data_IF_497112745506
#
_entry.id   IF_497112745506
#
_cell.length_a   1.000
_cell.length_b   1.000
_cell.length_c   1.000
_cell.angle_alpha   90.00
_cell.angle_beta   90.00
_cell.angle_gamma   90.00
#
_symmetry.space_group_name_H-M   'P 1'
#
loop_
_entity.id
_entity.type
_entity.pdbx_description
1 polymer ?
#
# COMPACT_ATOMS: atom_id res chain seq x y z
N UNK A 1 31.60 -33.35 -99.04
CA UNK A 1 33.26 -32.84 -98.73
C UNK A 1 33.23 -32.33 -97.30
N UNK A 2 33.89 -32.99 -96.66
CA UNK A 2 34.66 -32.30 -95.10
C UNK A 2 35.26 -31.20 -95.08
N UNK A 3 35.31 -30.38 -93.85
CA UNK A 3 36.23 -30.36 -93.51
C UNK A 3 36.06 -30.02 -91.88
N UNK A 4 37.00 -31.02 -90.82
CA UNK A 4 38.18 -30.27 -90.21
C UNK A 4 37.12 -29.42 -88.59
N UNK A 5 37.78 -30.77 -87.49
CA UNK A 5 37.35 -30.22 -86.35
C UNK A 5 39.05 -29.14 -86.05
N UNK A 6 38.37 -28.17 -85.19
CA UNK A 6 40.01 -27.62 -84.22
C UNK A 6 39.40 -27.79 -82.80
N UNK A 7 40.12 -28.04 -82.12
CA UNK A 7 40.13 -28.38 -80.62
C UNK A 7 40.88 -27.78 -79.88
N UNK A 8 40.11 -26.07 -78.98
CA UNK A 8 41.14 -25.59 -78.33
C UNK A 8 40.72 -25.49 -76.49
N UNK A 9 41.60 -25.76 -76.04
CA UNK A 9 41.17 -26.28 -74.77
C UNK A 9 41.75 -24.98 -73.72
N UNK A 10 40.37 -24.40 -72.91
CA UNK A 10 40.81 -23.38 -72.11
C UNK A 10 40.54 -23.55 -70.80
N UNK A 11 41.96 -23.56 -70.18
CA UNK A 11 41.91 -23.45 -69.05
C UNK A 11 41.00 -22.94 -67.96
N UNK A 12 40.13 -23.45 -67.50
CA UNK A 12 39.17 -23.10 -66.33
C UNK A 12 39.76 -22.59 -64.71
N UNK A 13 40.10 -21.61 -64.58
CA UNK A 13 40.25 -21.29 -63.17
C UNK A 13 39.06 -20.62 -62.42
N UNK A 14 39.30 -21.68 -61.06
CA UNK A 14 38.34 -21.63 -60.16
C UNK A 14 38.52 -20.20 -59.59
N UNK A 15 37.73 -19.68 -59.23
CA UNK A 15 37.83 -18.23 -58.13
C UNK A 15 36.72 -18.87 -57.05
N UNK A 16 37.47 -19.09 -55.94
CA UNK A 16 36.26 -19.02 -55.00
C UNK A 16 35.79 -17.88 -54.27
N UNK A 17 34.78 -17.52 -54.19
CA UNK A 17 34.14 -16.66 -53.73
C UNK A 17 33.71 -17.22 -52.46
N UNK A 18 34.47 -16.51 -51.26
CA UNK A 18 34.16 -16.35 -50.20
C UNK A 18 33.37 -15.39 -49.78
N UNK A 19 31.52 -16.56 -49.60
CA UNK A 19 30.21 -15.59 -49.50
C UNK A 19 31.10 -14.91 -47.64
N UNK A 20 31.21 -13.81 -47.50
CA UNK A 20 31.38 -12.97 -46.27
C UNK A 20 29.52 -13.26 -45.72
N UNK A 21 28.71 -13.89 -44.52
CA UNK A 21 27.94 -13.61 -44.00
C UNK A 21 28.06 -12.71 -43.88
N UNK A 22 27.03 -11.96 -43.42
CA UNK A 22 26.63 -10.73 -42.33
C UNK A 22 26.07 -11.42 -41.12
N UNK A 23 27.01 -10.99 -40.12
CA UNK A 23 26.51 -11.55 -39.13
C UNK A 23 25.32 -10.75 -38.72
N UNK A 24 24.43 -11.75 -38.46
CA UNK A 24 22.68 -11.35 -37.71
C UNK A 24 23.24 -10.61 -36.37
N UNK A 25 23.00 -9.46 -36.83
CA UNK A 25 22.93 -8.32 -35.36
C UNK A 25 21.33 -9.22 -34.89
N UNK A 26 21.61 -9.41 -33.02
CA UNK A 26 20.69 -10.19 -32.09
C UNK A 26 19.06 -9.00 -33.12
N UNK A 27 18.06 -9.39 -33.60
CA UNK A 27 17.07 -8.46 -33.82
C UNK A 27 16.79 -7.77 -32.39
N UNK A 28 16.52 -6.42 -32.34
CA UNK A 28 15.69 -5.31 -31.52
C UNK A 28 14.30 -5.85 -32.03
N UNK A 29 13.57 -6.64 -32.02
CA UNK A 29 12.47 -6.93 -32.10
C UNK A 29 11.60 -7.51 -31.01
N UNK A 30 11.47 -6.92 -30.24
CA UNK A 30 10.47 -6.30 -28.72
C UNK A 30 10.44 -5.10 -28.25
N UNK A 31 11.01 -4.09 -28.61
CA UNK A 31 10.56 -2.47 -28.66
C UNK A 31 9.37 -2.22 -29.60
N UNK A 32 8.80 -2.74 -29.93
CA UNK A 32 7.51 -2.37 -30.52
C UNK A 32 5.77 -3.00 -30.13
N UNK A 33 5.90 -2.84 -28.76
CA UNK A 33 4.55 -2.87 -28.28
C UNK A 33 4.42 -2.41 -26.60
N UNK A 34 5.40 -1.68 -25.68
CA UNK A 34 4.93 -1.03 -24.63
C UNK A 34 3.76 -0.85 -24.92
N UNK A 35 3.08 -1.24 -24.20
CA UNK A 35 1.41 -0.32 -23.87
C UNK A 35 1.51 0.65 -22.84
N UNK A 36 0.33 0.89 -22.58
CA UNK A 36 0.37 1.87 -21.40
C UNK A 36 -0.56 0.80 -20.31
N UNK A 37 -0.54 1.91 -19.11
CA UNK A 37 -1.10 1.02 -17.69
C UNK A 37 -2.03 2.48 -17.45
N UNK A 38 -3.24 2.17 -17.21
CA UNK A 38 -4.09 3.28 -16.52
C UNK A 38 -3.95 3.09 -15.12
N UNK A 39 -3.68 4.17 -14.09
CA UNK A 39 -4.12 3.77 -12.57
C UNK A 39 -4.73 4.92 -12.06
N UNK A 40 -5.89 4.22 -11.38
CA UNK A 40 -6.86 5.40 -10.61
C UNK A 40 -6.30 5.14 -9.01
N UNK A 41 -5.75 6.58 -8.17
CA UNK A 41 -4.68 6.32 -7.10
C UNK A 41 -5.38 6.90 -6.09
N UNK A 42 -6.06 6.43 -5.29
CA UNK A 42 -6.48 6.99 -4.00
C UNK A 42 -5.00 7.16 -3.07
N UNK A 43 -3.76 6.74 -3.98
CA UNK A 43 -1.97 7.33 -3.22
C UNK A 43 -1.66 8.60 -3.54
N UNK A 44 -1.30 9.42 -3.35
CA UNK A 44 -0.68 10.57 -3.51
C UNK A 44 0.95 11.07 -2.64
N UNK A 45 1.68 9.90 -3.05
CA UNK A 45 2.64 10.04 -2.51
C UNK A 45 3.98 10.06 -3.57
N UNK A 46 5.41 11.00 -3.50
CA UNK A 46 5.72 11.16 -3.86
C UNK A 46 7.04 10.22 -4.58
N UNK A 47 6.98 9.08 -4.08
CA UNK A 47 7.29 7.95 -4.20
C UNK A 47 6.62 7.17 -5.26
N UNK A 48 5.50 7.04 -5.41
CA UNK A 48 4.62 6.38 -6.15
C UNK A 48 4.59 6.78 -7.35
N UNK A 49 5.47 7.97 -7.75
CA UNK A 49 5.40 8.30 -9.18
C UNK A 49 7.10 7.62 -9.70
N UNK A 50 8.07 7.61 -8.59
CA UNK A 50 9.30 6.90 -8.66
C UNK A 50 9.25 4.99 -9.09
N UNK A 51 8.09 4.28 -8.48
CA UNK A 51 7.68 3.14 -8.54
C UNK A 51 7.05 2.89 -10.37
N UNK A 52 6.42 3.76 -10.78
CA UNK A 52 5.62 4.09 -11.87
C UNK A 52 6.79 4.01 -12.98
N UNK A 53 7.73 5.15 -12.73
CA UNK A 53 8.99 5.20 -13.72
C UNK A 53 9.77 4.47 -13.34
N UNK A 54 10.42 3.67 -12.85
CA UNK A 54 11.07 2.82 -12.35
C UNK A 54 10.32 1.28 -13.51
N UNK A 55 9.30 1.34 -13.06
CA UNK A 55 7.84 0.41 -14.08
C UNK A 55 8.39 0.09 -15.58
N UNK A 56 8.34 1.60 -15.89
CA UNK A 56 8.08 2.00 -17.12
C UNK A 56 9.45 1.90 -17.82
N UNK A 57 10.42 2.47 -16.74
CA UNK A 57 12.28 1.51 -17.41
C UNK A 57 11.99 0.14 -17.40
N UNK A 58 12.03 -0.63 -16.33
CA UNK A 58 11.96 -1.52 -16.91
C UNK A 58 11.12 -3.12 -17.31
N UNK A 59 9.91 -1.96 -18.23
CA UNK A 59 8.83 -3.10 -19.06
C UNK A 59 8.81 -2.22 -20.31
N UNK A 60 9.16 -1.29 -20.44
CA UNK A 60 8.39 -0.20 -21.10
C UNK A 60 7.30 0.54 -21.39
N UNK A 61 6.42 -0.16 -20.45
CA UNK A 61 5.10 0.15 -20.31
C UNK A 61 4.48 1.41 -19.62
N UNK A 62 3.94 2.73 -20.46
CA UNK A 62 3.79 3.92 -19.45
C UNK A 62 2.86 3.57 -18.58
N UNK A 63 2.74 4.07 -17.40
CA UNK A 63 2.02 4.49 -16.70
C UNK A 63 1.40 5.62 -16.72
N UNK A 64 -0.13 6.03 -17.01
CA UNK A 64 -0.61 7.02 -16.77
C UNK A 64 -1.77 7.13 -15.66
N UNK A 65 -1.24 8.26 -14.73
CA UNK A 65 -2.18 8.26 -13.49
C UNK A 65 -2.97 9.02 -13.52
N UNK A 66 -3.82 8.81 -12.59
CA UNK A 66 -5.47 9.77 -12.15
C UNK A 66 -5.46 9.54 -10.43
N UNK A 67 -5.11 11.05 -10.06
CA UNK A 67 -4.97 10.85 -8.85
C UNK A 67 -6.71 11.46 -8.05
N UNK A 68 -7.35 10.90 -6.91
CA UNK A 68 -8.38 11.33 -6.19
C UNK A 68 -8.37 10.29 -4.82
N UNK A 69 -10.11 11.18 -4.17
CA UNK A 69 -9.98 10.44 -2.70
C UNK A 69 -10.55 9.40 -3.36
N UNK A 70 -10.15 7.87 -2.89
CA UNK A 70 -11.20 6.64 -3.07
C UNK A 70 -12.46 6.50 -3.41
N UNK A 71 -13.25 7.03 -2.39
CA UNK A 71 -14.69 7.23 -3.19
C UNK A 71 -15.24 8.19 -4.14
N UNK A 72 -14.30 9.41 -4.44
CA UNK A 72 -14.35 9.96 -6.04
C UNK A 72 -13.87 8.90 -7.07
N UNK A 73 -13.21 8.21 -7.02
CA UNK A 73 -12.42 6.98 -7.75
C UNK A 73 -13.07 6.31 -8.10
N UNK A 74 -13.78 5.74 -7.04
CA UNK A 74 -14.75 4.78 -6.75
C UNK A 74 -15.91 5.11 -7.93
N UNK A 75 -16.96 6.23 -7.37
CA UNK A 75 -17.80 6.67 -8.11
C UNK A 75 -17.42 7.47 -9.59
N UNK A 76 -16.57 7.69 -9.85
CA UNK A 76 -15.74 7.59 -11.21
C UNK A 76 -15.72 5.98 -12.31
N UNK A 77 -14.66 5.25 -11.86
CA UNK A 77 -15.23 3.73 -12.51
C UNK A 77 -16.47 3.40 -12.64
N UNK A 78 -17.33 3.60 -11.63
CA UNK A 78 -19.10 3.14 -11.94
C UNK A 78 -19.53 3.65 -12.76
N UNK A 79 -19.26 5.41 -12.87
CA UNK A 79 -19.87 6.05 -14.11
C UNK A 79 -19.96 5.79 -15.28
N UNK A 80 -18.29 5.43 -15.13
CA UNK A 80 -17.44 5.28 -16.33
C UNK A 80 -18.18 3.93 -16.97
N UNK A 81 -18.26 3.06 -16.34
CA UNK A 81 -19.12 1.98 -16.45
C UNK A 81 -18.29 0.12 -17.17
N UNK A 82 -18.50 0.10 -18.46
CA UNK A 82 -17.30 -1.23 -19.26
C UNK A 82 -16.40 -0.29 -20.04
N UNK A 83 -16.56 1.31 -19.86
CA UNK A 83 -16.15 2.40 -20.81
C UNK A 83 -14.76 3.03 -20.16
N UNK A 84 -14.35 2.60 -18.88
CA UNK A 84 -13.51 2.80 -18.02
C UNK A 84 -12.41 2.87 -18.23
N UNK A 85 -11.48 3.69 -18.89
CA UNK A 85 -9.75 3.67 -19.09
C UNK A 85 -9.41 2.93 -17.90
N UNK A 86 -9.52 2.82 -16.69
CA UNK A 86 -9.25 2.42 -15.51
C UNK A 86 -8.29 0.77 -15.79
N UNK A 87 -7.14 0.34 -15.78
CA UNK A 87 -6.67 -0.55 -15.70
C UNK A 87 -6.06 -1.18 -14.06
N UNK A 88 -6.14 -0.06 -13.37
CA UNK A 88 -5.11 -0.59 -11.80
C UNK A 88 -6.28 0.66 -11.00
N UNK A 89 -6.76 -0.38 -9.84
CA UNK A 89 -6.99 0.86 -8.76
C UNK A 89 -6.13 0.94 -7.41
N UNK A 90 -5.40 1.92 -7.19
CA UNK A 90 -4.84 1.57 -5.65
C UNK A 90 -5.30 2.68 -4.76
N UNK A 91 -5.15 1.85 -3.41
CA UNK A 91 -5.96 2.75 -2.50
C UNK A 91 -4.61 2.43 -1.42
N UNK A 92 -4.65 2.90 -0.14
CA UNK A 92 -3.75 3.32 1.04
C UNK A 92 -4.74 2.65 2.35
N UNK A 93 -5.60 1.96 1.97
CA UNK A 93 -6.18 0.91 3.10
C UNK A 93 -7.16 -0.12 2.44
N UNK A 94 -7.05 -1.20 3.43
CA UNK A 94 -7.63 -2.40 2.83
C UNK A 94 -9.33 -2.34 2.94
N UNK A 95 -10.15 -1.07 3.66
CA UNK A 95 -11.46 -0.67 3.50
C UNK A 95 -11.97 -0.28 2.04
N UNK A 96 -10.87 0.81 1.47
CA UNK A 96 -11.04 1.24 0.66
C UNK A 96 -11.13 0.40 -0.98
N UNK A 97 -10.20 -0.59 -0.48
CA UNK A 97 -10.27 -1.53 -1.58
C UNK A 97 -11.15 -2.66 -1.59
N UNK A 98 -11.40 -2.41 -0.36
CA UNK A 98 -13.02 -4.06 -0.42
C UNK A 98 -14.34 -2.90 -1.01
N UNK A 99 -14.19 -1.50 -0.51
CA UNK A 99 -15.62 -0.82 -1.34
C UNK A 99 -15.43 -0.70 -2.78
N UNK A 100 -14.27 -1.06 -3.55
CA UNK A 100 -14.12 -1.23 -4.82
C UNK A 100 -14.26 -2.33 -5.34
N UNK A 101 -14.40 -3.60 -4.73
CA UNK A 101 -14.65 -4.45 -5.01
C UNK A 101 -16.26 -5.11 -4.47
N UNK A 102 -16.74 -4.51 -3.84
CA UNK A 102 -18.16 -4.81 -3.62
C UNK A 102 -18.70 -3.98 -4.37
N UNK A 103 -18.83 -2.95 -5.11
CA UNK A 103 -18.80 -2.13 -6.21
C UNK A 103 -19.04 -3.12 -7.71
N UNK A 104 -18.27 -3.98 -7.67
CA UNK A 104 -18.09 -5.38 -9.32
C UNK A 104 -16.71 -4.50 -9.67
N UNK A 105 -16.01 -3.39 -9.13
CA UNK A 105 -15.05 -2.77 -9.70
C UNK A 105 -13.43 -3.11 -10.02
N UNK A 106 -13.28 -4.46 -9.18
CA UNK A 106 -12.19 -5.54 -9.05
C UNK A 106 -12.64 -6.72 -10.04
N UNK A 107 -10.99 -7.15 -10.80
CA UNK A 107 -11.41 -8.48 -10.75
C UNK A 107 -10.50 -9.02 -10.71
N UNK A 108 -10.98 -10.89 -10.48
CA UNK A 108 -9.59 -11.86 -9.84
C UNK A 108 -8.65 -11.50 -10.50
N UNK A 109 -7.28 -11.93 -9.93
CA UNK A 109 -5.96 -12.06 -10.57
C UNK A 109 -5.60 -13.57 -9.97
N UNK A 110 -5.00 -14.41 -11.02
CA UNK A 110 -4.31 -15.61 -10.64
C UNK A 110 -2.65 -15.73 -11.19
N UNK A 111 -1.96 -15.49 -10.19
CA UNK A 111 -0.66 -14.79 -10.53
C UNK A 111 0.39 -15.53 -9.60
N UNK A 112 1.26 -16.58 -9.78
CA UNK A 112 2.20 -17.29 -8.98
C UNK A 112 2.61 -16.59 -7.98
N UNK A 113 3.29 -15.46 -8.63
CA UNK A 113 4.66 -15.09 -8.38
C UNK A 113 3.92 -13.46 -7.08
N UNK A 114 2.51 -13.14 -7.55
CA UNK A 114 1.65 -12.76 -6.41
C UNK A 114 1.77 -13.46 -5.07
N UNK A 115 1.15 -14.68 -5.46
CA UNK A 115 0.73 -15.41 -4.21
C UNK A 115 2.23 -16.13 -3.69
N UNK A 116 3.02 -15.92 -4.01
CA UNK A 116 4.09 -16.30 -3.36
C UNK A 116 5.11 -15.25 -2.59
N UNK A 117 4.67 -14.01 -3.57
CA UNK A 117 5.54 -12.55 -2.47
C UNK A 117 4.29 -12.20 -1.29
N UNK A 118 3.28 -12.12 -1.32
CA UNK A 118 2.19 -11.75 -0.53
C UNK A 118 1.26 -12.57 0.34
N UNK A 119 1.36 -12.66 1.23
CA UNK A 119 0.67 -13.58 2.55
C UNK A 119 -1.20 -13.33 2.57
N UNK A 120 -1.29 -14.48 2.58
CA UNK A 120 -2.26 -14.87 2.55
C UNK A 120 -3.48 -14.13 3.08
N UNK A 121 -3.41 -13.31 4.42
CA UNK A 121 -3.64 -12.43 5.24
C UNK A 121 -3.60 -10.84 5.10
N UNK A 122 -2.34 -10.70 4.02
CA UNK A 122 -2.88 -9.23 3.40
C UNK A 122 -3.27 -9.30 2.11
N UNK A 123 -4.16 -10.01 1.79
CA UNK A 123 -4.58 -10.12 0.04
C UNK A 123 -5.70 -10.99 0.46
N UNK A 124 -6.84 -10.20 -0.71
CA UNK A 124 -8.14 -10.47 -0.73
C UNK A 124 -8.22 -12.09 -1.03
N UNK A 125 -8.74 -13.04 -0.86
CA UNK A 125 -9.03 -14.37 -1.16
C UNK A 125 -9.09 -14.96 -2.48
N UNK A 126 -9.37 -14.30 -3.19
CA UNK A 126 -9.92 -14.94 -4.60
C UNK A 126 -9.06 -13.37 -5.78
N UNK A 127 -8.31 -13.34 -4.99
CA UNK A 127 -7.18 -12.21 -5.80
C UNK A 127 -7.36 -11.40 -6.20
N UNK A 128 -8.38 -10.15 -5.76
CA UNK A 128 -9.15 -9.08 -6.45
C UNK A 128 -8.24 -8.11 -5.77
N UNK A 129 -8.10 -7.94 -4.98
CA UNK A 129 -6.42 -7.08 -4.86
C UNK A 129 -5.65 -7.93 -3.33
N UNK A 130 -4.40 -7.25 -3.46
CA UNK A 130 -2.99 -7.70 -3.05
C UNK A 130 -2.55 -6.36 -2.22
N UNK A 131 -2.48 -6.42 -0.84
CA UNK A 131 -1.45 -5.43 -0.32
C UNK A 131 0.14 -5.40 -0.22
N UNK A 132 1.01 -4.46 -0.87
CA UNK A 132 2.35 -4.47 -1.22
C UNK A 132 3.07 -3.60 0.07
N UNK A 133 2.45 -2.86 0.68
CA UNK A 133 2.79 -2.19 1.67
C UNK A 133 2.03 -2.64 3.13
N UNK A 134 2.99 -2.62 4.59
CA UNK A 134 1.89 -2.90 5.71
C UNK A 134 2.05 -1.46 6.64
N UNK A 135 1.46 -0.97 7.22
CA UNK A 135 1.38 -0.12 8.34
C UNK A 135 0.76 -0.46 9.80
N UNK A 136 1.16 -0.28 10.94
CA UNK A 136 0.65 -0.35 11.84
C UNK A 136 0.28 0.84 12.68
N UNK A 137 -1.53 0.58 13.20
CA UNK A 137 -2.32 1.28 13.85
C UNK A 137 -1.69 1.57 15.77
N UNK A 138 -0.96 2.63 15.50
CA UNK A 138 0.01 2.94 17.07
C UNK A 138 -0.20 3.82 17.96
N UNK A 139 0.25 3.74 18.83
CA UNK A 139 -0.03 4.96 19.87
C UNK A 139 1.40 6.01 19.85
N UNK A 140 1.09 7.19 19.24
CA UNK A 140 2.11 8.26 19.61
C UNK A 140 1.82 8.43 21.48
N UNK A 141 3.07 8.82 22.13
CA UNK A 141 3.28 9.30 23.18
C UNK A 141 4.61 9.62 23.80
N UNK A 142 3.70 10.79 24.91
CA UNK A 142 4.66 11.84 25.40
C UNK A 142 6.01 10.47 26.81
N UNK A 143 6.94 10.65 26.33
CA UNK A 143 7.74 9.66 27.03
C UNK A 143 7.89 10.12 28.60
N UNK A 144 8.13 11.69 28.81
CA UNK A 144 7.78 12.17 30.09
C UNK A 144 6.91 11.35 31.09
N UNK A 145 5.69 11.73 30.77
CA UNK A 145 4.15 11.24 31.41
C UNK A 145 3.72 10.35 30.77
N UNK A 146 3.91 8.67 30.33
CA UNK A 146 3.34 7.55 29.58
C UNK A 146 4.63 6.99 29.89
N UNK A 147 4.26 5.65 30.71
CA UNK A 147 4.91 4.18 30.52
C UNK A 147 4.56 3.63 29.30
N UNK A 148 4.80 2.92 28.73
CA UNK A 148 4.88 1.87 27.63
C UNK A 148 3.82 1.01 28.15
N UNK A 149 4.06 0.46 28.89
CA UNK A 149 2.97 -0.63 30.30
C UNK A 149 1.48 -0.33 29.89
N UNK A 150 1.14 1.08 30.38
CA UNK A 150 0.16 1.97 30.52
C UNK A 150 -0.53 1.80 28.85
N UNK A 151 -0.34 1.68 28.10
CA UNK A 151 -0.58 1.45 26.57
C UNK A 151 -0.34 0.53 25.69
N UNK A 152 -0.19 -0.72 26.41
CA UNK A 152 -0.09 -1.74 25.85
C UNK A 152 -0.64 -2.99 25.21
N UNK A 153 -1.98 -2.19 25.31
CA UNK A 153 -3.49 -3.01 24.68
C UNK A 153 -4.19 -1.65 24.02
N UNK A 154 -5.05 -1.83 23.15
CA UNK A 154 -6.38 -1.08 22.77
C UNK A 154 -7.18 -1.20 23.55
N UNK A 155 -7.22 -1.77 24.45
CA UNK A 155 -8.38 -1.53 25.69
C UNK A 155 -7.73 -0.85 26.85
N UNK A 156 -5.89 -0.42 26.77
CA UNK A 156 -5.80 0.46 28.23
C UNK A 156 -5.86 2.07 27.33
N UNK A 157 -5.88 2.09 26.07
CA UNK A 157 -6.28 3.96 25.05
C UNK A 157 -7.31 4.18 25.74
N UNK A 158 -8.49 3.35 25.97
CA UNK A 158 -9.93 3.64 26.29
C UNK A 158 -10.08 3.56 27.75
N UNK A 159 -9.00 3.35 28.55
CA UNK A 159 -9.21 3.20 30.16
C UNK A 159 -9.42 4.78 30.89
N UNK A 160 -9.94 4.76 31.67
CA UNK A 160 -10.43 6.45 32.48
C UNK A 160 -8.63 6.88 32.92
N UNK A 161 -7.24 6.40 33.00
CA UNK A 161 -6.79 6.84 33.01
C UNK A 161 -6.17 8.33 32.01
N UNK A 162 -6.39 7.96 30.75
CA UNK A 162 -6.55 8.81 29.51
C UNK A 162 -7.54 10.18 29.14
N UNK A 163 -8.47 10.22 30.67
CA UNK A 163 -9.23 10.95 30.40
C UNK A 163 -8.92 12.42 30.09
N UNK A 164 -9.44 13.00 29.07
CA UNK A 164 -9.30 14.43 28.38
C UNK A 164 -7.37 14.19 28.26
N UNK A 165 -6.77 13.03 27.71
CA UNK A 165 -5.42 12.94 27.37
C UNK A 165 -4.91 12.82 26.12
N UNK A 166 -6.39 12.50 24.98
CA UNK A 166 -5.99 11.75 24.05
C UNK A 166 -6.39 12.46 23.09
N UNK A 167 -5.50 12.30 21.76
CA UNK A 167 -5.93 12.91 20.63
C UNK A 167 -6.18 11.97 19.31
N UNK A 168 -6.70 11.89 18.92
CA UNK A 168 -7.33 11.32 17.86
C UNK A 168 -8.00 11.99 16.32
N UNK A 169 -8.09 11.57 15.06
CA UNK A 169 -8.17 11.79 14.00
C UNK A 169 -10.35 11.62 14.12
N UNK A 170 -10.95 12.13 13.46
CA UNK A 170 -12.65 12.09 13.04
C UNK A 170 -12.74 10.86 12.98
N UNK A 171 -14.29 10.67 13.03
CA UNK A 171 -14.93 8.78 12.80
C UNK A 171 -14.62 8.48 11.53
N UNK A 172 -14.97 9.43 10.84
CA UNK A 172 -14.93 9.09 9.23
C UNK A 172 -14.05 8.17 8.41
N UNK A 173 -12.53 9.41 9.36
CA UNK A 173 -11.25 8.72 9.16
C UNK A 173 -10.75 7.25 8.22
N UNK A 174 -10.56 6.48 7.30
CA UNK A 174 -10.83 5.29 6.55
C UNK A 174 -10.09 4.78 7.50
N UNK A 175 -8.70 4.85 8.43
CA UNK A 175 -7.95 4.29 8.98
C UNK A 175 -8.22 4.16 10.44
N UNK A 176 -9.45 5.08 10.77
CA UNK A 176 -10.25 4.78 12.45
C UNK A 176 -11.45 3.50 11.75
N UNK A 177 -12.01 3.82 10.75
CA UNK A 177 -12.72 2.98 10.49
C UNK A 177 -12.54 1.34 10.10
N UNK A 178 -10.98 1.13 9.49
CA UNK A 178 -10.45 -0.14 9.67
C UNK A 178 -10.15 -0.74 10.76
N UNK A 179 -9.68 0.36 11.81
CA UNK A 179 -9.09 -0.27 13.25
C UNK A 179 -10.49 -0.81 14.15
N UNK A 180 -11.87 0.35 13.91
CA UNK A 180 -12.63 -0.11 14.51
C UNK A 180 -13.75 -1.15 14.10
N UNK A 181 -13.51 -1.43 12.52
CA UNK A 181 -14.05 -2.73 11.90
C UNK A 181 -13.19 -4.22 12.82
N UNK A 182 -11.47 -3.98 12.79
CA UNK A 182 -10.60 -4.91 13.31
C UNK A 182 -11.44 -5.13 14.72
N UNK A 183 -11.54 -4.26 15.30
CA UNK A 183 -12.14 -4.84 17.20
C UNK A 183 -13.44 -5.41 17.02
N UNK A 184 -14.30 -4.92 15.99
CA UNK A 184 -15.41 -5.48 16.02
C UNK A 184 -15.46 -6.85 15.46
N UNK A 185 -14.57 -7.64 14.87
CA UNK A 185 -14.10 -8.69 14.13
C UNK A 185 -13.48 -9.49 15.49
N UNK A 186 -12.80 -8.40 15.99
CA UNK A 186 -11.95 -9.78 17.50
C UNK A 186 -12.83 -9.51 18.79
N UNK A 187 -13.36 -8.69 19.11
CA UNK A 187 -14.15 -8.22 20.09
C UNK A 187 -15.64 -8.22 20.01
N UNK A 188 -16.54 -8.80 19.14
CA UNK A 188 -17.66 -7.89 19.02
C UNK A 188 -18.50 -6.48 19.15
N UNK A 189 -19.04 -6.21 18.66
CA UNK A 189 -20.10 -5.04 18.59
C UNK A 189 -20.12 -4.22 19.67
N UNK A 190 -20.55 -4.76 20.60
CA UNK A 190 -21.17 -4.68 22.61
C UNK A 190 -19.42 -4.36 22.84
N UNK A 191 -18.45 -4.73 23.16
CA UNK A 191 -16.82 -4.40 23.44
C UNK A 191 -16.58 -3.30 22.90
N UNK A 192 -16.63 -3.41 21.30
CA UNK A 192 -16.23 -2.33 20.69
C UNK A 192 -16.46 -1.12 21.16
N UNK A 193 -18.35 -1.12 21.29
CA UNK A 193 -19.09 0.25 21.55
C UNK A 193 -18.22 0.74 22.25
N UNK A 194 -18.37 -0.28 24.02
CA UNK A 194 -17.62 0.19 25.42
C UNK A 194 -16.76 1.02 24.89
N UNK A 195 -15.47 0.29 24.15
CA UNK A 195 -14.31 1.07 23.63
C UNK A 195 -14.24 2.34 23.05
N UNK A 196 -14.92 2.79 22.40
CA UNK A 196 -15.40 3.84 21.39
C UNK A 196 -15.89 4.58 22.10
N UNK A 197 -16.61 4.28 23.20
CA UNK A 197 -17.09 5.43 24.36
C UNK A 197 -16.11 5.59 25.49
N UNK A 198 -14.90 4.94 25.83
CA UNK A 198 -13.79 5.22 26.37
C UNK A 198 -12.86 5.84 25.64
N UNK A 199 -12.80 5.86 24.20
CA UNK A 199 -12.33 6.81 23.50
C UNK A 199 -12.62 8.47 23.69
N UNK A 200 -13.65 8.43 23.08
CA UNK A 200 -14.98 9.62 23.73
C UNK A 200 -14.42 10.56 24.64
N UNK A 201 -14.70 9.49 25.95
CA UNK A 201 -14.52 10.13 26.80
C UNK A 201 -12.90 10.64 27.50
N UNK A 202 -12.17 9.76 26.59
CA UNK A 202 -10.71 10.45 26.88
C UNK A 202 -10.06 11.37 26.39
N UNK A 203 -11.28 11.91 24.82
CA UNK A 203 -10.27 13.12 24.22
C UNK A 203 -10.17 14.04 24.80
N UNK A 204 -8.77 14.86 24.50
CA UNK A 204 -8.59 16.41 24.98
C UNK A 204 -9.08 17.11 24.25
N UNK A 205 -9.29 16.77 22.96
CA UNK A 205 -9.86 18.34 22.20
C UNK A 205 -11.41 17.23 21.13
N UNK A 206 -12.04 18.02 20.42
CA UNK A 206 -12.84 17.59 18.96
C UNK A 206 -11.88 17.08 18.58
N UNK A 207 -11.91 15.99 17.51
CA UNK A 207 -11.59 15.23 16.58
C UNK A 207 -10.89 16.09 15.04
N UNK A 208 -10.21 16.46 14.68
CA UNK A 208 -9.07 17.34 14.23
C UNK A 208 -8.16 16.81 12.85
N UNK A 209 -7.87 17.34 11.94
CA UNK A 209 -6.40 17.16 11.68
C UNK A 209 -6.32 15.78 10.96
N UNK A 210 -5.02 15.70 10.67
CA UNK A 210 -4.04 14.33 10.44
C UNK A 210 -3.24 13.80 11.38
N UNK A 211 -2.49 12.59 11.01
CA UNK A 211 -2.29 12.17 11.93
C UNK A 211 -0.91 12.54 12.74
N UNK A 212 -0.13 13.29 11.69
CA UNK A 212 1.13 14.22 12.19
C UNK A 212 0.58 15.33 13.21
N UNK A 213 -0.54 15.75 12.99
CA UNK A 213 -1.24 16.89 14.05
C UNK A 213 -1.75 16.04 15.23
N UNK A 214 -1.82 15.13 15.33
CA UNK A 214 -1.92 14.66 16.13
C UNK A 214 -0.72 13.78 17.08
N UNK A 215 0.71 13.85 16.21
CA UNK A 215 1.98 13.04 17.01
C UNK A 215 2.10 15.06 17.20
N UNK A 216 1.95 16.14 16.81
CA UNK A 216 2.56 17.31 16.65
C UNK A 216 1.79 17.56 18.29
N UNK A 217 0.45 17.23 18.46
CA UNK A 217 -0.12 17.52 19.72
C UNK A 217 0.32 17.40 21.05
N UNK A 218 0.83 15.91 20.78
CA UNK A 218 1.32 15.31 21.96
C UNK A 218 2.67 15.87 22.11
N UNK A 219 3.66 16.57 21.59
CA UNK A 219 4.56 17.42 21.84
C UNK A 219 4.26 18.58 22.29
N UNK A 220 3.33 19.24 21.67
CA UNK A 220 2.65 20.60 22.50
C UNK A 220 2.25 19.99 23.84
N UNK A 221 1.86 19.65 24.15
CA UNK A 221 0.99 19.25 25.27
C UNK A 221 -0.44 19.30 25.60
N UNK A 222 -1.28 19.13 24.07
CA UNK A 222 -2.51 19.29 24.45
C UNK A 222 -3.03 18.00 24.85
N UNK A 223 -2.18 16.51 24.41
CA UNK A 223 -2.49 15.40 25.02
C UNK A 223 -1.51 14.59 25.40
N UNK A 224 -1.65 13.39 25.71
CA UNK A 224 -0.63 12.74 26.36
C UNK A 224 -0.16 11.13 25.63
N UNK A 225 -1.23 11.04 25.05
CA UNK A 225 -1.58 10.24 23.49
C UNK A 225 -2.21 10.32 22.46
N UNK A 226 -1.84 9.95 21.49
CA UNK A 226 -2.54 10.28 20.29
C UNK A 226 -2.77 8.98 19.63
N UNK A 227 -3.76 8.00 18.97
CA UNK A 227 -3.72 7.05 18.25
C UNK A 227 -3.01 7.73 16.58
N UNK A 228 -2.12 7.29 15.79
CA UNK A 228 -1.43 7.39 14.24
C UNK A 228 -1.66 6.20 13.78
N UNK A 229 -0.66 5.85 12.43
CA UNK A 229 -0.39 5.10 11.76
C UNK A 229 1.39 5.66 11.99
N UNK A 230 1.89 4.19 11.89
CA UNK A 230 3.08 4.25 12.05
C UNK A 230 4.16 5.34 11.39
N UNK A 231 4.17 5.08 9.83
CA UNK A 231 4.86 5.37 9.03
C UNK A 231 5.08 7.18 9.06
N UNK A 232 3.51 7.74 9.20
CA UNK A 232 3.70 9.12 9.87
C UNK A 232 4.61 9.62 10.19
N UNK A 233 5.06 8.92 11.88
CA UNK A 233 6.05 8.91 13.21
C UNK A 233 7.42 8.53 11.91
N UNK A 234 7.64 7.21 11.38
CA UNK A 234 8.92 7.16 10.89
C UNK A 234 9.57 8.48 9.62
N UNK A 235 8.54 9.11 9.32
CA UNK A 235 8.74 10.15 8.28
C UNK A 235 8.91 10.92 8.64
N UNK A 236 8.14 11.91 10.06
CA UNK A 236 8.72 12.89 10.86
C UNK A 236 10.23 12.22 11.20
N UNK A 237 10.70 11.15 12.01
CA UNK A 237 11.98 11.07 12.51
C UNK A 237 12.83 11.37 11.66
N UNK A 238 12.80 10.78 10.23
CA UNK A 238 13.80 10.78 8.87
C UNK A 238 13.68 11.37 8.48
N UNK A 239 12.79 12.81 7.77
CA UNK A 239 12.93 13.56 6.98
C UNK A 239 13.24 15.38 7.26
N UNK A 240 13.50 16.09 7.02
CA UNK A 240 14.56 17.32 6.68
C UNK A 240 13.95 18.06 7.46
N UNK A 241 12.11 18.12 8.22
CA UNK A 241 11.59 19.26 8.58
C UNK A 241 12.57 19.62 10.27
N UNK A 242 13.58 19.84 10.98
CA UNK A 242 14.08 20.00 11.75
C UNK A 242 12.92 19.53 12.96
N UNK A 243 11.49 20.68 12.98
CA UNK A 243 10.41 20.57 13.88
C UNK A 243 10.25 19.54 13.92
N UNK A 244 9.86 18.47 12.77
CA UNK A 244 9.32 17.12 12.86
C UNK A 244 10.31 16.25 13.98
N UNK A 245 12.09 16.40 13.17
CA UNK A 245 12.57 15.63 14.53
C UNK A 245 12.61 15.92 15.95
N UNK A 246 12.18 17.09 16.20
CA UNK A 246 12.35 17.58 17.18
C UNK A 246 11.68 17.03 17.94
N UNK A 247 9.90 17.28 17.32
CA UNK A 247 8.68 16.58 18.19
C UNK A 247 9.30 14.69 17.75
N UNK A 248 9.90 14.00 17.76
CA UNK A 248 10.28 12.67 17.66
C UNK A 248 11.27 12.26 18.61
N UNK A 249 12.37 13.54 19.20
CA UNK A 249 12.61 13.64 20.28
C UNK A 249 12.03 12.71 21.73
N UNK A 250 10.78 13.51 21.54
CA UNK A 250 10.41 13.70 22.86
C UNK A 250 9.14 12.59 22.96
N UNK A 251 8.18 13.01 21.44
CA UNK A 251 7.06 11.75 21.49
C UNK A 251 7.66 10.41 21.01
N UNK A 252 7.57 9.15 21.28
CA UNK A 252 7.88 7.79 21.12
C UNK A 252 6.71 7.37 20.58
N UNK A 253 7.05 5.71 20.18
CA UNK A 253 5.50 4.78 19.19
C UNK A 253 5.62 4.04 20.68
N UNK A 254 4.30 3.39 20.56
CA UNK A 254 3.78 2.21 21.25
C UNK A 254 3.40 1.06 20.22
N UNK A 255 3.17 0.23 20.22
CA UNK A 255 2.41 -0.84 18.95
C UNK A 255 1.46 -1.37 20.17
N UNK A 256 0.18 -1.13 20.23
CA UNK A 256 -0.95 -1.66 21.64
C UNK A 256 -0.64 -2.92 20.54
N UNK A 257 -1.13 -4.29 21.78
CA UNK A 257 -1.10 -5.70 21.38
C UNK A 257 -3.09 -5.51 21.34
N UNK A 258 -3.72 -6.59 20.05
CA UNK A 258 -5.07 -6.62 19.86
C UNK A 258 -5.16 -8.31 20.85
N UNK A 259 -5.58 -8.35 22.12
CA UNK A 259 -5.86 -9.56 22.08
C UNK A 259 -4.98 -10.80 22.62
N UNK A 260 -3.43 -9.49 22.78
CA UNK A 260 -2.11 -10.06 22.94
C UNK A 260 -1.68 -10.70 21.66
N UNK A 261 -1.94 -10.84 20.85
CA UNK A 261 -1.66 -11.50 19.32
C UNK A 261 -0.91 -10.45 18.21
N UNK A 262 -0.95 -9.22 19.22
CA UNK A 262 -0.26 -8.15 18.18
C UNK A 262 -0.65 -6.81 18.07
N UNK A 263 0.11 -5.74 17.18
CA UNK A 263 -0.62 -4.58 16.83
C UNK A 263 -0.95 -4.58 15.39
N UNK A 264 -2.52 -4.31 15.32
CA UNK A 264 -3.27 -4.28 14.40
C UNK A 264 -2.44 -3.60 12.60
N UNK A 265 -2.10 -3.82 11.69
CA UNK A 265 -1.76 -3.73 10.88
C UNK A 265 -3.08 -3.67 9.16
N UNK A 266 -2.71 -2.32 8.67
CA UNK A 266 -3.47 -2.21 7.29
C UNK A 266 -2.63 -2.77 6.38
N UNK A 267 -2.90 -2.10 5.10
CA UNK A 267 -2.23 -2.14 3.89
C UNK A 267 -2.51 -1.18 2.76
N UNK A 268 -1.37 -0.86 2.10
CA UNK A 268 -1.41 0.17 0.77
C UNK A 268 -1.38 -1.23 -0.14
N UNK A 269 -2.46 -1.17 -1.21
CA UNK A 269 -2.49 -2.45 -1.90
C UNK A 269 -3.49 -1.62 -3.43
N UNK A 270 -3.50 -2.78 -4.22
CA UNK A 270 -4.31 -2.83 -5.84
C UNK A 270 -4.27 -3.64 -6.05
N UNK A 271 -5.75 -3.49 -7.08
CA UNK A 271 -6.43 -4.94 -7.65
C UNK A 271 -6.32 -4.22 -9.26
N UNK A 272 -6.65 -4.98 -10.08
CA UNK A 272 -7.41 -4.83 -11.43
C UNK A 272 -8.30 -4.56 -11.53
N UNK A 273 -8.82 -3.25 -12.38
CA UNK A 273 -9.91 -3.40 -12.83
C UNK A 273 -10.70 -4.17 -13.40
N UNK A 274 -12.31 -4.17 -13.08
CA UNK A 274 -13.29 -5.51 -13.82
C UNK A 274 -13.17 -5.23 -15.40
N UNK A 275 -12.57 -4.10 -16.21
CA UNK A 275 -13.22 -3.54 -17.36
C UNK A 275 -11.51 -3.39 -17.79
N UNK A 276 -10.60 -3.50 -17.18
CA UNK A 276 -9.65 -3.40 -17.80
C UNK A 276 -8.98 -3.31 -19.05
N UNK A 277 -8.51 -2.48 -19.79
CA UNK A 277 -8.41 -2.53 -21.13
C UNK A 277 -7.20 -2.61 -21.29
N UNK A 278 -6.27 -2.64 -20.61
CA UNK A 278 -4.55 -2.85 -20.51
C UNK A 278 -4.10 -4.37 -19.48
N UNK A 279 -5.23 -5.14 -19.40
CA UNK A 279 -5.33 -6.28 -18.69
C UNK A 279 -3.67 -7.02 -18.17
N UNK A 280 -3.07 -7.36 -19.04
CA UNK A 280 -1.86 -7.54 -18.80
C UNK A 280 -0.87 -6.82 -18.57
N UNK A 281 -0.75 -5.47 -19.11
CA UNK A 281 -0.03 -4.69 -18.27
C UNK A 281 -0.34 -4.22 -16.54
N UNK A 282 -1.79 -4.10 -16.45
CA UNK A 282 -1.87 -4.06 -14.84
C UNK A 282 -1.16 -5.41 -13.79
N UNK A 283 -1.84 -6.74 -14.40
CA UNK A 283 -0.95 -7.49 -13.78
C UNK A 283 0.51 -7.27 -13.56
N UNK A 284 1.59 -7.16 -14.60
CA UNK A 284 2.44 -6.85 -14.71
C UNK A 284 2.88 -5.74 -14.04
N UNK A 285 2.25 -4.88 -13.76
CA UNK A 285 2.01 -3.76 -12.73
C UNK A 285 2.00 -3.94 -10.86
N UNK A 286 0.84 -5.11 -11.07
CA UNK A 286 1.17 -5.63 -9.70
C UNK A 286 2.39 -6.64 -9.21
N UNK A 287 2.85 -7.45 -10.01
CA UNK A 287 3.97 -8.18 -9.86
C UNK A 287 5.35 -7.31 -9.35
N UNK A 288 5.28 -6.32 -10.40
CA UNK A 288 6.38 -5.12 -10.42
C UNK A 288 6.16 -5.04 -8.81
N UNK A 289 5.25 -4.31 -8.03
CA UNK A 289 4.67 -3.85 -6.95
C UNK A 289 4.55 -4.85 -5.89
N UNK A 290 5.07 -5.87 -6.35
CA UNK A 290 5.42 -7.34 -5.01
C UNK A 290 6.92 -7.63 -5.29
N UNK A 291 7.43 -6.72 -6.09
CA UNK A 291 8.85 -7.28 -6.36
C UNK A 291 9.95 -6.59 -4.98
N UNK A 292 10.75 -7.68 -4.12
CA UNK A 292 11.43 -6.90 -3.42
C UNK A 292 11.76 -5.64 -3.26
N UNK A 293 12.48 -5.26 -4.68
CA UNK A 293 12.71 -3.75 -5.30
C UNK A 293 12.04 -2.45 -4.93
N UNK A 294 10.44 -2.61 -5.43
CA UNK A 294 9.70 -1.62 -4.92
C UNK A 294 9.23 -1.54 -3.53
N UNK A 295 8.91 -2.78 -2.57
CA UNK A 295 8.70 -2.76 -1.56
C UNK A 295 10.05 -2.34 -0.89
N UNK A 296 10.94 -2.20 -1.44
CA UNK A 296 12.02 -1.89 -0.33
C UNK A 296 12.17 0.05 -0.54
N UNK A 297 11.91 0.14 -1.92
CA UNK A 297 11.98 1.47 -2.09
C UNK A 297 10.77 2.56 -1.53
N UNK A 298 9.37 1.53 -1.32
CA UNK A 298 8.64 2.59 -0.42
C UNK A 298 8.80 2.36 1.16
N UNK A 299 9.20 1.48 1.23
CA UNK A 299 9.62 1.28 3.02
C UNK A 299 10.67 2.36 3.13
N UNK A 300 11.70 2.72 2.07
CA UNK A 300 12.88 3.61 2.44
C UNK A 300 12.52 5.10 2.61
N UNK A 301 11.12 5.27 1.55
CA UNK A 301 11.10 6.65 1.00
C UNK A 301 9.85 7.04 2.07
N UNK A 302 8.99 5.76 1.88
CA UNK A 302 7.60 6.29 2.65
C UNK A 302 7.14 5.69 4.08
N UNK A 303 8.59 5.30 4.64
CA UNK A 303 7.95 4.41 6.28
C UNK A 303 6.85 3.50 6.07
N UNK A 304 6.50 3.11 4.79
CA UNK A 304 5.66 1.70 5.40
C UNK A 304 6.74 0.09 5.56
N UNK A 305 5.91 -0.94 5.95
CA UNK A 305 7.02 -1.97 6.27
C UNK A 305 6.26 -2.44 4.74
N UNK A 306 7.62 -3.96 4.32
CA UNK A 306 7.49 -4.58 3.22
C UNK A 306 5.91 -5.61 3.75
N UNK A 307 4.95 -5.84 2.50
CA UNK A 307 4.38 -6.96 2.92
C UNK A 307 5.03 -8.32 2.72
N UNK A 308 5.77 -8.35 1.79
CA UNK A 308 6.39 -9.68 1.58
C UNK A 308 7.60 -10.04 2.75
N UNK A 309 7.48 -11.46 3.45
CA UNK A 309 8.19 -12.06 4.66
C UNK A 309 9.66 -12.07 4.60
N UNK A 310 9.91 -12.34 3.08
CA UNK A 310 11.21 -12.14 1.99
C UNK A 310 12.06 -11.14 2.68
N UNK A 311 11.64 -10.26 2.41
CA UNK A 311 11.93 -8.32 2.27
C UNK A 311 12.13 -7.63 3.11
N UNK A 312 13.54 -7.65 3.86
CA UNK A 312 13.67 -6.52 5.31
C UNK A 312 13.34 -4.84 4.91
N UNK A 313 12.50 -4.55 6.15
CA UNK A 313 12.71 -3.10 5.99
C UNK A 313 14.06 -2.29 6.11
N UNK A 314 14.34 -1.00 5.38
CA UNK A 314 15.17 -0.67 5.09
C UNK A 314 15.58 0.27 5.82
N UNK A 315 16.40 1.01 7.05
CA UNK A 315 16.47 2.44 7.10
C UNK A 315 15.74 3.19 6.71
N UNK A 316 14.89 3.95 7.00
CA UNK A 316 14.79 4.70 8.94
C UNK A 316 13.33 3.54 9.33
N UNK A 317 13.10 2.64 8.61
CA UNK A 317 11.71 1.76 8.51
C UNK A 317 12.24 0.85 9.65
N UNK A 318 13.09 0.14 9.34
CA UNK A 318 13.75 -0.81 10.34
C UNK A 318 13.95 -0.60 11.57
N UNK A 319 14.43 0.50 12.09
CA UNK A 319 13.98 0.95 13.38
C UNK A 319 13.05 0.95 14.51
N UNK A 320 11.87 0.67 13.69
CA UNK A 320 10.53 0.46 14.02
C UNK A 320 9.76 -0.67 13.50
N UNK A 321 10.69 -1.68 13.07
CA UNK A 321 10.02 -2.95 12.38
C UNK A 321 9.54 -4.08 13.34
N UNK A 322 10.44 -3.63 14.58
CA UNK A 322 10.59 -5.21 15.90
C UNK A 322 8.94 -4.67 16.21
N UNK A 323 7.91 -5.31 16.01
CA UNK A 323 6.71 -5.52 16.51
C UNK A 323 6.14 -6.58 16.22
N UNK A 324 4.97 -7.19 17.01
CA UNK A 324 4.38 -8.33 16.69
C UNK A 324 3.17 -7.99 15.65
N UNK A 325 3.00 -8.29 14.34
CA UNK A 325 1.58 -8.04 13.83
C UNK A 325 0.28 -8.78 13.86
N UNK A 326 -0.67 -8.25 14.46
CA UNK A 326 -1.78 -9.34 14.09
C UNK A 326 -2.09 -10.16 13.17
N UNK A 327 -2.65 -11.63 13.22
CA UNK A 327 -2.57 -12.44 12.08
C UNK A 327 -3.90 -12.28 11.60
N UNK A 328 -5.02 -11.35 12.11
CA UNK A 328 -6.44 -11.01 11.15
C UNK A 328 -6.17 -11.11 9.90
N UNK A 329 -6.77 -11.08 8.84
CA UNK A 329 -7.18 -11.02 7.56
C UNK A 329 -7.34 -10.08 6.88
N UNK A 330 -6.54 -9.01 6.36
CA UNK A 330 -7.57 -7.76 6.44
C UNK A 330 -8.31 -7.36 5.52
N UNK A 331 -8.47 -7.99 4.53
CA UNK A 331 -10.18 -8.60 4.00
C UNK A 331 -10.89 -8.22 4.50
N UNK A 332 -11.04 -8.48 6.09
CA UNK A 332 -12.44 -8.68 7.18
C UNK A 332 -12.94 -7.43 7.48
N UNK A 333 -11.70 -6.16 7.40
CA UNK A 333 -12.33 -5.15 7.61
C UNK A 333 -13.18 -4.31 7.61
N UNK A 334 -13.27 -3.87 6.03
CA UNK A 334 -14.36 -3.55 4.92
C UNK A 334 -15.49 -3.76 5.23
N UNK A 335 -15.85 -5.07 5.54
CA UNK A 335 -17.26 -5.63 5.60
C UNK A 335 -17.79 -5.07 7.36
N UNK A 336 -16.97 -4.43 7.96
CA UNK A 336 -17.48 -4.11 9.06
C UNK A 336 -17.58 -2.73 9.15
N UNK A 337 -17.19 -1.07 8.15
CA UNK A 337 -17.00 -0.13 7.78
C UNK A 337 -18.46 0.67 8.35
N UNK A 338 -19.26 0.11 7.64
CA UNK A 338 -20.41 0.84 7.84
C UNK A 338 -21.03 0.33 9.53
N UNK A 339 -21.10 -0.43 9.73
CA UNK A 339 -20.98 -0.48 11.52
C UNK A 339 -19.66 -0.21 12.25
N UNK A 340 -18.87 -0.12 12.05
CA UNK A 340 -17.95 0.83 12.88
C UNK A 340 -17.76 2.18 12.69
N UNK A 341 -18.10 2.56 11.29
CA UNK A 341 -18.91 4.11 11.88
C UNK A 341 -20.29 4.94 12.26
N UNK A 342 -21.34 3.89 12.34
CA UNK A 342 -22.57 3.55 12.90
C UNK A 342 -22.40 4.02 14.73
N UNK A 343 -21.54 3.09 14.70
CA UNK A 343 -20.52 2.61 16.62
C UNK A 343 -19.71 3.72 16.86
N UNK A 344 -19.24 4.06 16.09
CA UNK A 344 -18.32 6.00 16.93
C UNK A 344 -19.39 6.65 16.85
N UNK A 345 -19.69 6.57 15.78
CA UNK A 345 -21.12 7.83 15.86
C UNK A 345 -22.31 7.68 17.18
N UNK A 346 -22.45 6.84 17.48
CA UNK A 346 -23.03 6.35 18.70
C UNK A 346 -22.86 6.52 20.30
N UNK A 347 -21.37 6.49 19.64
CA UNK A 347 -20.16 6.72 20.85
C UNK A 347 -20.27 8.29 21.18
N UNK A 348 -20.56 9.14 19.88
CA UNK A 348 -19.98 10.44 20.22
C UNK A 348 -18.83 11.37 19.45
N UNK A 349 -17.98 9.78 18.98
CA UNK A 349 -16.90 10.22 18.34
C UNK A 349 -17.40 11.19 16.87
N UNK A 350 -16.64 11.94 16.40
CA UNK A 350 -17.36 12.75 15.04
C UNK A 350 -15.55 12.88 14.30
#
# INVERSE_FOLDING_TARGET
>A
MTPRLTVFAGLAAILSLAACSPASEPAAEDAAAAGEVNVYSARHYDVDQKLYEQFTEATGIKVNTIEGSAPQLIARMQSEGAASPADVFVAADAGALWRAQEAGLLSPVQSEALNAAIPENLREPEGRWFGFQRRARVVAYDAAKVQPAEIASYEDIASPRFRGQLCVRSSDNIYNLSLVGALIEAWGPEKTAEWARGIVANLARQPEGGDRDQIRAVDAGVCQIALTNSYYYIRMAAGDDAGDRAVTEKVKLAFPSLDGQGAHVNVSGAGVAANAPHREAAIRLLEFLASAEAQTLVSQENGEYPASPGVAAPEPTAAYADFAAHPMPVATYGPRQAEAQALMTAAGWR
#
